data_IF_345466273355
#
_entry.id   IF_345466273355
#
_cell.length_a   1.000
_cell.length_b   1.000
_cell.length_c   1.000
_cell.angle_alpha   90.00
_cell.angle_beta   90.00
_cell.angle_gamma   90.00
#
_symmetry.space_group_name_H-M   'P 1'
#
loop_
_entity.id
_entity.type
_entity.pdbx_description
1 polymer ?
#
# COMPACT_ATOMS: atom_id res chain seq x y z
N UNK A 1 11.02 -17.54 -14.93
CA UNK A 1 11.52 -16.30 -14.77
C UNK A 1 12.67 -15.96 -13.98
N UNK A 2 13.18 -14.45 -13.90
CA UNK A 2 14.17 -14.35 -13.28
C UNK A 2 14.17 -14.98 -11.74
N UNK A 3 14.97 -14.68 -11.02
CA UNK A 3 14.90 -15.04 -9.20
C UNK A 3 14.86 -13.74 -8.99
N UNK A 4 13.80 -12.98 -8.47
CA UNK A 4 14.49 -11.50 -7.59
C UNK A 4 14.67 -12.28 -6.55
N UNK A 5 15.75 -11.52 -6.10
CA UNK A 5 16.27 -11.76 -4.18
C UNK A 5 15.45 -10.63 -3.10
N UNK A 6 14.63 -10.40 -2.47
CA UNK A 6 13.86 -10.04 -2.12
C UNK A 6 14.63 -10.10 -0.26
N UNK A 7 14.81 -8.94 0.50
CA UNK A 7 15.33 -8.36 1.55
C UNK A 7 14.78 -8.86 2.65
N UNK A 8 15.17 -9.73 3.50
CA UNK A 8 14.43 -10.43 4.78
C UNK A 8 13.97 -8.80 5.77
N UNK A 9 13.16 -8.30 5.58
CA UNK A 9 12.43 -7.58 6.44
C UNK A 9 12.36 -7.93 8.08
N UNK A 10 11.71 -8.55 8.78
CA UNK A 10 11.93 -9.39 9.81
C UNK A 10 13.50 -9.86 10.27
N UNK A 11 14.39 -10.09 9.60
CA UNK A 11 15.51 -10.22 9.85
C UNK A 11 16.31 -8.32 10.00
N UNK A 12 16.09 -7.74 8.84
CA UNK A 12 16.54 -6.22 8.58
C UNK A 12 16.26 -5.90 10.46
N UNK A 13 14.89 -6.18 11.21
CA UNK A 13 14.10 -5.17 11.89
C UNK A 13 15.35 -5.88 12.99
N UNK A 14 15.40 -6.86 13.19
CA UNK A 14 16.28 -7.52 14.40
C UNK A 14 17.95 -7.16 14.21
N UNK A 15 18.30 -6.65 13.07
CA UNK A 15 19.94 -6.15 13.34
C UNK A 15 19.50 -4.68 13.68
N UNK A 16 18.78 -3.75 13.24
CA UNK A 16 18.36 -2.38 13.21
C UNK A 16 17.03 -2.29 13.73
N UNK A 17 16.81 -2.41 15.02
CA UNK A 17 15.13 -2.35 15.81
C UNK A 17 14.88 -0.88 15.79
N UNK A 18 15.84 -0.23 15.66
CA UNK A 18 15.65 1.57 16.06
C UNK A 18 15.30 2.72 14.74
N UNK A 19 15.44 1.31 13.55
CA UNK A 19 15.08 2.32 12.08
C UNK A 19 14.15 2.04 11.50
N UNK A 20 13.29 1.18 11.55
CA UNK A 20 11.56 1.17 11.02
C UNK A 20 10.94 -0.06 11.57
N UNK A 21 9.95 0.16 11.97
CA UNK A 21 8.84 -0.93 12.57
C UNK A 21 8.54 -2.10 11.38
N UNK A 22 8.37 -3.47 11.73
CA UNK A 22 7.68 -4.31 10.66
C UNK A 22 6.63 -5.02 10.93
N UNK A 23 5.82 -5.59 10.54
CA UNK A 23 4.48 -6.19 11.10
C UNK A 23 4.55 -6.98 11.67
N UNK A 24 4.27 -7.30 12.61
CA UNK A 24 3.94 -8.37 13.80
C UNK A 24 3.52 -9.89 13.04
N UNK A 25 3.35 -10.97 14.02
CA UNK A 25 3.06 -12.11 13.48
C UNK A 25 1.47 -11.90 13.62
N UNK A 26 0.90 -11.45 14.04
CA UNK A 26 -0.66 -11.66 13.87
C UNK A 26 -0.54 -10.54 12.37
N UNK A 27 -0.50 -9.57 12.39
CA UNK A 27 -0.74 -8.75 11.06
C UNK A 27 -0.19 -9.73 9.77
N UNK A 28 0.61 -10.41 9.96
CA UNK A 28 1.41 -11.25 8.98
C UNK A 28 0.45 -12.21 8.69
N UNK A 29 -0.67 -12.95 9.66
CA UNK A 29 -1.64 -13.90 9.68
C UNK A 29 -2.64 -13.59 9.23
N UNK A 30 -3.25 -12.38 9.54
CA UNK A 30 -4.06 -11.49 8.93
C UNK A 30 -4.31 -10.97 7.24
N UNK A 31 -3.20 -11.19 6.49
CA UNK A 31 -2.65 -10.85 5.07
C UNK A 31 -4.55 -11.53 4.22
N UNK A 32 -4.43 -10.70 3.05
CA UNK A 32 -5.65 -11.05 2.17
C UNK A 32 -5.31 -10.63 1.04
N UNK A 33 -5.76 -11.29 -0.14
CA UNK A 33 -6.14 -11.10 -1.19
C UNK A 33 -6.32 -9.00 -1.68
N UNK A 34 -6.15 -8.60 -1.82
CA UNK A 34 -6.21 -7.48 -2.23
C UNK A 34 -5.18 -6.26 -1.32
N UNK A 35 -4.70 -6.84 -0.10
CA UNK A 35 -4.16 -5.68 0.94
C UNK A 35 -3.07 -5.75 -0.35
N UNK A 36 -2.39 -4.15 0.07
CA UNK A 36 -0.75 -3.37 -0.53
C UNK A 36 0.48 -3.96 0.74
N UNK A 37 1.17 -4.14 -0.02
CA UNK A 37 2.52 -4.50 1.31
C UNK A 37 3.38 -3.57 0.39
N UNK A 38 4.58 -3.32 1.42
CA UNK A 38 5.46 -2.82 1.16
C UNK A 38 7.13 -3.99 1.50
N UNK A 39 7.34 -4.34 0.50
CA UNK A 39 8.79 -5.15 -0.01
C UNK A 39 9.84 -4.16 -0.57
N UNK A 40 11.31 -4.81 -0.22
CA UNK A 40 12.58 -4.42 -0.67
C UNK A 40 12.63 -5.18 -1.75
N UNK A 41 13.84 -5.17 -3.08
CA UNK A 41 14.36 -5.66 -3.64
C UNK A 41 15.04 -4.46 -4.57
N UNK A 42 16.36 -5.13 -5.45
CA UNK A 42 17.36 -4.10 -6.07
C UNK A 42 17.68 -3.09 -5.55
N UNK A 43 17.69 -3.19 -3.98
CA UNK A 43 17.79 -2.06 -3.13
C UNK A 43 17.03 -0.51 -3.57
N UNK A 44 15.46 -1.10 -4.07
CA UNK A 44 14.42 -0.16 -4.33
C UNK A 44 13.27 -0.84 -3.21
N UNK A 45 12.69 0.28 -2.05
CA UNK A 45 11.41 -0.33 -1.66
C UNK A 45 10.07 -0.21 -2.33
N UNK A 46 9.54 -0.53 -2.78
CA UNK A 46 8.07 -0.61 -3.66
C UNK A 46 6.87 -1.00 -2.87
N UNK A 47 5.39 -1.08 -3.43
CA UNK A 47 4.14 -1.20 -2.64
C UNK A 47 4.02 -2.39 -4.18
N UNK A 48 3.25 -2.94 -3.35
CA UNK A 48 3.20 -4.67 -4.33
C UNK A 48 1.60 -4.83 -3.63
N UNK A 49 0.39 -4.94 -4.67
CA UNK A 49 -1.00 -5.42 -4.12
C UNK A 49 -0.97 -7.43 -4.41
N UNK A 50 -1.36 -7.77 -2.95
CA UNK A 50 -1.42 -9.52 -3.30
C UNK A 50 -2.61 -9.57 -4.06
N UNK A 51 -2.25 -10.96 -5.09
CA UNK A 51 -2.66 -11.36 -5.79
C UNK A 51 -3.20 -13.05 -5.48
N UNK A 52 -2.49 -13.64 -4.91
CA UNK A 52 -2.22 -14.79 -4.08
C UNK A 52 -1.85 -15.20 -3.39
N UNK A 53 -2.31 -15.94 -2.14
CA UNK A 53 -1.35 -16.42 -0.73
C UNK A 53 -1.12 -17.68 -0.64
N UNK A 54 -0.05 -18.72 -0.51
CA UNK A 54 -0.26 -20.00 -0.46
C UNK A 54 1.09 -20.22 0.58
N UNK A 55 0.40 -20.16 1.26
CA UNK A 55 0.96 -20.34 2.85
C UNK A 55 1.82 -19.24 3.28
N UNK A 56 3.08 -19.53 3.65
CA UNK A 56 4.17 -18.05 3.30
C UNK A 56 4.32 -17.69 2.32
N UNK A 57 4.31 -17.40 0.64
CA UNK A 57 4.42 -17.66 -0.27
C UNK A 57 3.41 -16.60 -1.06
N UNK A 58 3.88 -15.53 -1.19
CA UNK A 58 2.83 -14.43 -2.07
C UNK A 58 3.16 -13.86 -3.29
N UNK A 59 2.17 -14.13 -3.87
CA UNK A 59 2.10 -13.31 -5.66
C UNK A 59 1.64 -11.82 -5.09
N UNK A 60 2.03 -10.96 -5.71
CA UNK A 60 1.59 -9.92 -6.24
C UNK A 60 2.02 -8.77 -7.28
N UNK A 61 0.95 -7.78 -7.56
CA UNK A 61 1.40 -6.99 -8.62
C UNK A 61 1.99 -5.96 -8.05
N UNK A 62 3.00 -5.30 -8.82
CA UNK A 62 3.96 -4.07 -8.37
C UNK A 62 2.91 -2.57 -8.64
N UNK A 63 2.81 -2.10 -7.69
CA UNK A 63 1.57 -1.10 -7.44
C UNK A 63 1.93 0.67 -7.67
N UNK A 64 3.18 0.85 -8.14
CA UNK A 64 4.19 2.37 -8.41
C UNK A 64 5.25 1.52 -9.37
N UNK A 65 5.68 3.06 -9.94
CA UNK A 65 6.61 3.02 -10.93
C UNK A 65 8.07 3.32 -9.91
N UNK A 66 9.20 2.44 -10.68
CA UNK A 66 10.22 1.97 -9.57
C UNK A 66 10.99 3.11 -10.28
N UNK A 67 11.97 3.45 -9.62
CA UNK A 67 13.57 3.81 -10.31
C UNK A 67 14.09 2.63 -11.11
N UNK A 68 14.38 1.68 -10.49
CA UNK A 68 15.17 0.80 -10.79
C UNK A 68 14.02 0.20 -12.34
N UNK A 69 15.29 -0.41 -13.44
CA UNK A 69 14.26 -0.59 -14.20
C UNK A 69 13.87 -2.53 -14.73
N UNK A 70 14.28 -2.94 -13.23
CA UNK A 70 14.36 -4.17 -13.09
C UNK A 70 13.17 -4.88 -13.11
N UNK A 71 11.49 -3.96 -12.52
CA UNK A 71 10.38 -4.36 -12.42
C UNK A 71 10.02 -2.90 -13.16
N UNK A 72 8.62 -3.58 -13.88
CA UNK A 72 7.45 -2.66 -14.39
C UNK A 72 6.32 -2.19 -12.88
N UNK A 73 5.80 -1.22 -13.58
CA UNK A 73 4.32 -1.21 -12.79
C UNK A 73 3.68 -2.50 -13.23
N UNK A 74 3.01 -3.24 -12.49
CA UNK A 74 1.69 -4.36 -12.75
C UNK A 74 2.83 -5.54 -12.90
N UNK A 75 4.25 -5.61 -12.78
CA UNK A 75 5.01 -6.52 -12.74
C UNK A 75 4.51 -7.81 -11.76
N UNK A 76 4.21 -9.27 -11.99
CA UNK A 76 4.08 -10.08 -11.39
C UNK A 76 5.63 -10.52 -10.22
N UNK A 77 5.40 -10.84 -8.94
CA UNK A 77 6.32 -10.99 -8.42
C UNK A 77 5.63 -11.89 -7.79
N UNK A 78 6.93 -12.61 -7.00
CA UNK A 78 6.69 -13.22 -5.64
C UNK A 78 7.71 -13.68 -4.62
N UNK A 79 7.26 -13.64 -3.34
CA UNK A 79 8.38 -13.49 -2.31
C UNK A 79 7.59 -14.01 -1.08
N UNK A 80 8.08 -14.00 0.13
CA UNK A 80 7.48 -14.68 1.01
C UNK A 80 7.28 -13.63 2.33
N UNK A 81 6.40 -14.29 3.46
CA UNK A 81 5.85 -13.17 4.44
C UNK A 81 6.65 -12.30 5.37
N UNK A 82 8.45 -12.94 5.51
CA UNK A 82 9.16 -12.45 5.76
C UNK A 82 9.88 -11.17 5.52
N UNK A 83 9.48 -11.18 3.81
CA UNK A 83 10.22 -10.19 3.27
C UNK A 83 8.82 -8.47 3.62
N UNK A 84 7.95 -8.55 4.08
CA UNK A 84 6.89 -7.34 4.27
C UNK A 84 7.85 -6.59 5.27
N UNK A 85 7.85 -5.03 4.79
CA UNK A 85 8.35 -4.03 5.83
C UNK A 85 6.76 -3.95 5.97
N UNK A 86 5.70 -3.29 5.38
CA UNK A 86 4.74 -2.90 5.35
C UNK A 86 3.56 -2.82 5.11
N UNK A 87 2.44 -2.88 5.53
CA UNK A 87 0.20 -3.17 5.48
C UNK A 87 -0.58 -2.38 5.51
N UNK A 88 -0.85 -2.25 4.03
CA UNK A 88 -2.04 -1.05 3.77
C UNK A 88 -3.14 -2.35 3.40
N UNK A 89 -4.46 -2.35 4.87
CA UNK A 89 -5.36 -3.25 4.61
C UNK A 89 -6.11 -2.73 3.76
N UNK A 90 -7.25 -3.51 2.88
CA UNK A 90 -7.68 -3.01 1.62
C UNK A 90 -8.96 -2.52 2.16
N UNK A 91 -9.47 -3.09 3.34
CA UNK A 91 -10.22 -2.10 4.23
C UNK A 91 -10.82 -0.81 4.55
N UNK A 92 -8.88 -0.56 5.32
CA UNK A 92 -8.58 0.75 5.65
C UNK A 92 -8.67 1.79 4.03
N UNK A 93 -7.90 1.57 3.41
CA UNK A 93 -7.73 2.01 2.01
C UNK A 93 -9.66 2.63 1.81
N UNK A 94 -10.73 1.93 1.74
CA UNK A 94 -12.09 1.78 1.33
C UNK A 94 -12.31 3.08 2.11
N UNK A 95 -12.36 2.68 3.34
CA UNK A 95 -13.22 3.60 4.41
C UNK A 95 -12.02 5.38 4.23
N UNK A 96 -10.96 5.30 3.61
CA UNK A 96 -10.28 6.63 3.46
C UNK A 96 -10.80 7.52 2.70
N UNK A 97 -10.84 6.49 1.24
CA UNK A 97 -11.61 7.27 -0.05
C UNK A 97 -13.14 7.55 0.63
N UNK A 98 -13.79 6.87 1.21
CA UNK A 98 -15.30 7.27 1.51
C UNK A 98 -15.15 8.39 2.06
N UNK A 99 -14.37 8.51 3.20
CA UNK A 99 -14.47 9.89 4.50
C UNK A 99 -13.87 11.03 3.52
N UNK A 100 -12.87 10.87 2.54
CA UNK A 100 -12.28 12.00 1.10
C UNK A 100 -13.07 11.93 0.29
N UNK A 101 -14.14 11.61 -0.05
CA UNK A 101 -15.21 11.90 -1.05
C UNK A 101 -16.34 12.69 -0.23
N UNK A 102 -16.45 12.76 1.12
CA UNK A 102 -17.65 12.79 1.86
C UNK A 102 -17.11 14.23 2.24
N UNK A 103 -15.94 14.49 2.63
CA UNK A 103 -15.49 16.23 3.08
C UNK A 103 -15.22 16.38 1.69
N UNK A 104 -14.75 16.25 0.36
CA UNK A 104 -14.78 16.77 -0.79
C UNK A 104 -16.09 17.37 -1.31
N UNK A 105 -17.39 16.48 -0.95
CA UNK A 105 -18.73 16.80 -1.08
C UNK A 105 -19.38 17.78 -0.70
N UNK A 106 -19.22 17.71 0.95
CA UNK A 106 -19.44 19.11 1.68
C UNK A 106 -18.54 20.27 1.44
N UNK A 107 -17.39 20.51 1.01
CA UNK A 107 -16.61 21.56 0.76
C UNK A 107 -17.57 22.25 -0.64
N UNK A 108 -18.14 21.10 -1.73
CA UNK A 108 -18.20 21.56 -2.86
C UNK A 108 -19.71 22.07 -2.51
N UNK A 109 -20.97 21.41 -1.59
CA UNK A 109 -22.08 22.18 -1.04
C UNK A 109 -21.77 23.46 -0.25
N UNK A 110 -20.98 24.06 0.35
CA UNK A 110 -20.87 24.75 1.42
C UNK A 110 -20.48 26.17 0.53
N UNK A 111 -19.93 25.98 -0.58
CA UNK A 111 -18.99 26.38 -2.02
C UNK A 111 -20.77 27.36 -2.76
N UNK A 112 -21.75 25.89 -2.89
CA UNK A 112 -22.66 26.49 -3.84
C UNK A 112 -23.73 27.60 -2.83
N UNK A 113 -23.89 27.15 -1.69
CA UNK A 113 -24.80 27.82 -1.07
C UNK A 113 -24.08 29.48 -0.66
N UNK A 114 -22.80 29.34 -0.79
CA UNK A 114 -22.39 30.92 -0.16
C UNK A 114 -22.57 31.71 -1.58
N UNK A 115 -22.19 31.22 -2.61
CA UNK A 115 -22.40 31.63 -4.03
C UNK A 115 -23.81 32.51 -4.48
N UNK A 116 -24.80 31.23 -4.13
CA UNK A 116 -26.29 32.01 -4.32
C UNK A 116 -26.61 32.87 -3.54
N UNK A 117 -26.14 33.13 -2.31
CA UNK A 117 -26.43 34.11 -1.19
C UNK A 117 -25.90 35.59 -2.34
N UNK A 118 -24.83 35.70 -2.72
CA UNK A 118 -24.68 36.70 -3.26
C UNK A 118 -25.04 37.13 -4.60
N UNK A 119 -25.94 37.00 -5.02
CA UNK A 119 -26.37 37.41 -6.16
C UNK A 119 -28.21 38.20 -6.39
N UNK A 120 -28.67 37.96 -4.84
CA UNK A 120 -29.66 38.77 -4.78
C UNK A 120 -29.51 40.30 -3.83
N UNK A 121 -28.91 41.05 -4.72
CA UNK A 121 -28.81 42.34 -4.66
C UNK A 121 -29.31 43.18 -5.98
N UNK A 122 -30.14 43.52 -6.07
CA UNK A 122 -30.98 44.69 -6.73
C UNK A 122 -29.76 45.27 -7.64
#
# INVERSE_FOLDING_TARGET
MKKIEFIDAQQMKQMHPDTFEVPDQNDLRELKVGDTVKVCAFKERFWAEITAIEGDKITATVENVLLTKFLKYKDWIEFETRHIYDIIKKDQFQKMDQKAIEEMKQRVTKKIKTQSKGHRRI
#
